data_IF_938661086296
#
_entry.id   IF_938661086296
#
_cell.length_a   1.000
_cell.length_b   1.000
_cell.length_c   1.000
_cell.angle_alpha   90.00
_cell.angle_beta   90.00
_cell.angle_gamma   90.00
#
_symmetry.space_group_name_H-M   'P 1'
#
loop_
_entity.id
_entity.type
_entity.pdbx_description
1 polymer ?
#
# COMPACT_ATOMS: atom_id res chain seq x y z
N UNK A 1 22.26 -20.02 19.98
CA UNK A 1 21.07 -18.72 19.23
C UNK A 1 20.05 -18.21 20.21
N UNK A 2 19.71 -19.55 20.93
CA UNK A 2 18.82 -19.45 22.67
C UNK A 2 19.40 -17.73 22.99
N UNK A 3 20.89 -17.84 23.62
CA UNK A 3 21.57 -15.98 24.27
C UNK A 3 20.61 -15.15 23.31
N UNK A 4 20.52 -15.36 22.24
CA UNK A 4 19.83 -13.65 21.24
C UNK A 4 18.13 -13.92 21.77
N UNK A 5 17.23 -14.78 22.15
CA UNK A 5 16.17 -14.61 23.00
C UNK A 5 15.98 -14.14 23.68
N UNK A 6 17.05 -15.10 24.48
CA UNK A 6 16.94 -13.84 25.97
C UNK A 6 17.60 -12.61 26.09
N UNK A 7 18.01 -12.13 25.36
CA UNK A 7 18.49 -11.28 25.27
C UNK A 7 17.44 -10.53 24.84
N UNK A 8 16.78 -10.54 23.89
CA UNK A 8 15.26 -9.97 23.48
C UNK A 8 14.02 -10.08 24.26
N UNK A 9 14.00 -10.57 25.54
CA UNK A 9 13.37 -11.13 26.76
C UNK A 9 13.69 -10.47 27.32
N UNK A 10 14.90 -9.86 27.95
CA UNK A 10 15.03 -9.11 28.72
C UNK A 10 15.11 -7.20 28.61
N UNK A 11 15.07 -7.02 27.10
CA UNK A 11 14.54 -5.90 26.40
C UNK A 11 13.23 -5.55 26.19
N UNK A 12 12.15 -6.50 26.11
CA UNK A 12 10.84 -6.86 26.20
C UNK A 12 10.86 -5.98 27.16
N UNK A 13 10.96 -6.78 28.28
CA UNK A 13 10.45 -6.62 30.08
C UNK A 13 11.15 -5.37 30.25
N UNK A 14 12.25 -4.39 30.08
CA UNK A 14 12.51 -3.07 29.33
C UNK A 14 11.74 -2.30 29.34
N UNK A 15 11.07 -2.32 28.20
CA UNK A 15 10.43 -1.61 26.98
C UNK A 15 8.56 -1.41 27.82
N UNK A 16 8.26 -2.49 28.36
CA UNK A 16 7.65 -2.61 29.23
C UNK A 16 6.24 -3.44 28.78
N UNK A 17 6.98 -4.98 28.13
CA UNK A 17 5.96 -5.62 27.63
C UNK A 17 5.34 -6.56 28.54
N UNK A 18 4.40 -7.25 29.17
CA UNK A 18 4.11 -7.87 30.30
C UNK A 18 4.96 -9.06 30.64
N UNK A 19 5.45 -9.72 31.41
CA UNK A 19 6.71 -10.71 31.64
C UNK A 19 5.79 -11.97 31.15
N UNK A 20 4.69 -12.64 31.83
CA UNK A 20 4.10 -13.17 30.30
C UNK A 20 4.38 -13.73 29.12
N UNK A 21 4.28 -12.27 28.45
CA UNK A 21 3.98 -11.82 27.22
C UNK A 21 5.15 -11.87 26.45
N UNK A 22 6.44 -11.52 27.26
CA UNK A 22 7.96 -11.36 26.49
C UNK A 22 8.70 -12.82 26.53
N UNK A 23 8.01 -13.88 28.06
CA UNK A 23 8.11 -15.17 28.30
C UNK A 23 7.51 -15.59 26.93
N UNK A 24 6.65 -15.63 26.48
CA UNK A 24 5.91 -16.22 24.70
C UNK A 24 6.82 -15.75 23.90
N UNK A 25 7.06 -14.77 23.65
CA UNK A 25 7.44 -14.02 22.14
C UNK A 25 9.40 -14.98 22.33
N UNK A 26 9.77 -14.65 23.69
CA UNK A 26 11.09 -14.99 24.13
C UNK A 26 11.44 -16.99 22.75
N UNK A 27 10.04 -17.42 23.59
CA UNK A 27 9.54 -19.32 23.41
C UNK A 27 9.43 -19.18 21.80
N UNK A 28 8.59 -18.48 21.17
CA UNK A 28 8.28 -18.07 20.18
C UNK A 28 9.84 -17.91 19.27
N UNK A 29 10.46 -16.80 19.62
CA UNK A 29 11.86 -16.59 18.38
C UNK A 29 12.89 -17.72 19.33
N UNK A 30 12.82 -18.43 19.91
CA UNK A 30 14.00 -19.55 20.64
C UNK A 30 13.04 -20.73 19.67
N UNK A 31 11.89 -21.32 19.27
CA UNK A 31 11.87 -22.24 18.21
C UNK A 31 12.03 -22.00 16.98
N UNK A 32 11.75 -20.29 16.24
CA UNK A 32 12.18 -19.45 15.02
C UNK A 32 13.78 -20.43 14.76
N UNK A 33 14.43 -19.74 15.38
CA UNK A 33 16.01 -19.81 15.60
C UNK A 33 16.52 -21.03 15.61
N UNK A 34 15.71 -21.74 16.17
CA UNK A 34 16.41 -23.73 16.34
C UNK A 34 15.98 -24.24 14.71
N UNK A 35 14.76 -24.10 14.24
CA UNK A 35 14.31 -24.78 13.21
C UNK A 35 15.19 -23.71 11.99
N UNK A 36 15.49 -22.57 12.10
CA UNK A 36 16.45 -21.96 10.95
C UNK A 36 17.88 -22.67 11.30
N UNK A 37 18.47 -23.21 12.86
CA UNK A 37 19.51 -23.79 13.09
C UNK A 37 19.44 -24.97 12.38
N UNK A 38 18.74 -25.48 12.81
CA UNK A 38 17.96 -27.11 12.20
C UNK A 38 18.01 -27.03 9.81
N UNK A 39 17.98 -25.96 9.68
CA UNK A 39 18.38 -25.75 8.21
C UNK A 39 19.30 -25.23 7.77
N UNK A 40 20.51 -25.49 9.04
CA UNK A 40 21.90 -24.47 8.47
C UNK A 40 22.15 -23.33 8.56
N UNK A 41 20.74 -22.15 8.55
CA UNK A 41 21.32 -20.74 8.69
C UNK A 41 21.62 -20.64 9.41
N UNK A 42 22.68 -19.16 9.89
CA UNK A 42 22.69 -18.48 10.54
C UNK A 42 22.20 -17.07 10.94
N UNK A 43 22.43 -16.95 12.27
CA UNK A 43 21.51 -16.18 12.80
C UNK A 43 21.69 -14.70 12.11
N UNK A 44 22.77 -14.34 11.60
CA UNK A 44 22.77 -12.94 10.16
C UNK A 44 22.28 -13.34 8.92
N UNK A 45 22.44 -14.36 8.49
CA UNK A 45 21.49 -15.26 7.54
C UNK A 45 19.45 -14.88 7.58
N UNK A 46 19.31 -15.58 9.19
CA UNK A 46 17.83 -15.37 9.35
C UNK A 46 17.30 -14.43 9.67
N UNK A 47 18.05 -13.67 10.61
CA UNK A 47 17.42 -11.72 11.01
C UNK A 47 18.22 -10.60 10.30
N UNK A 48 19.30 -11.00 9.24
CA UNK A 48 19.46 -10.04 8.31
C UNK A 48 20.69 -9.06 9.42
N UNK A 49 20.78 -7.76 8.94
CA UNK A 49 21.32 -6.51 10.04
C UNK A 49 20.61 -6.91 11.32
N UNK A 50 19.37 -7.18 11.74
CA UNK A 50 19.08 -7.89 13.22
C UNK A 50 19.86 -8.25 13.92
N UNK A 51 20.40 -9.15 13.31
CA UNK A 51 21.51 -10.76 13.82
C UNK A 51 22.36 -9.87 14.85
N UNK A 52 23.04 -8.26 14.92
CA UNK A 52 23.84 -7.75 15.51
C UNK A 52 24.01 -6.46 16.64
N UNK A 53 22.25 -6.31 16.57
CA UNK A 53 21.37 -5.98 17.77
C UNK A 53 20.14 -6.91 17.99
N UNK A 54 20.64 -7.42 19.17
CA UNK A 54 19.01 -7.66 19.94
C UNK A 54 18.37 -7.07 20.43
N UNK A 55 18.60 -5.45 21.04
CA UNK A 55 18.00 -4.34 21.18
C UNK A 55 16.96 -3.71 20.29
N UNK A 56 17.51 -3.43 19.01
CA UNK A 56 16.81 -3.09 18.16
C UNK A 56 15.83 -3.85 17.15
N UNK A 57 16.07 -5.04 17.16
CA UNK A 57 15.26 -6.30 17.08
C UNK A 57 14.13 -6.26 17.74
N UNK A 58 15.05 -6.42 19.01
CA UNK A 58 13.53 -6.22 20.19
C UNK A 58 12.41 -5.24 20.18
N UNK A 59 13.18 -4.05 19.75
CA UNK A 59 12.45 -2.95 19.44
C UNK A 59 11.23 -3.12 18.70
N UNK A 60 12.00 -3.04 17.10
CA UNK A 60 11.33 -3.28 16.07
C UNK A 60 9.72 -4.56 15.92
N UNK A 61 10.23 -5.67 16.99
CA UNK A 61 9.15 -7.04 16.86
C UNK A 61 8.19 -6.28 17.74
N UNK A 62 8.61 -5.84 19.01
CA UNK A 62 7.36 -5.63 19.90
C UNK A 62 6.43 -4.71 18.80
N UNK A 63 6.99 -3.40 18.18
CA UNK A 63 6.59 -2.16 17.84
C UNK A 63 5.61 -3.26 16.33
N UNK A 64 6.13 -4.06 15.90
CA UNK A 64 5.39 -5.17 15.00
C UNK A 64 4.01 -5.42 15.58
N UNK A 65 4.25 -5.83 16.47
CA UNK A 65 2.55 -6.95 17.55
C UNK A 65 2.13 -5.62 17.93
N UNK A 66 2.71 -4.35 18.56
CA UNK A 66 2.15 -3.09 19.03
C UNK A 66 1.81 -3.41 20.52
N UNK A 67 2.93 -4.18 21.15
CA UNK A 67 2.68 -4.75 22.68
C UNK A 67 4.59 -3.72 22.67
N UNK A 68 3.93 -2.62 23.52
CA UNK A 68 5.03 -1.94 24.33
C UNK A 68 4.06 -0.68 24.30
N UNK A 69 4.13 0.18 25.33
CA UNK A 69 3.56 1.80 25.21
C UNK A 69 2.73 1.55 26.41
N UNK A 70 3.89 1.85 28.36
CA UNK A 70 3.35 2.38 29.28
C UNK A 70 4.25 3.31 29.66
N UNK A 71 5.47 3.34 29.70
CA UNK A 71 6.40 3.73 30.26
C UNK A 71 8.08 4.48 29.52
N UNK A 72 7.95 5.32 28.24
CA UNK A 72 8.71 5.59 27.07
C UNK A 72 8.21 6.88 27.09
N UNK A 73 8.28 7.93 27.76
CA UNK A 73 8.20 9.67 26.64
C UNK A 73 6.85 9.54 26.15
N UNK A 74 6.76 10.87 26.04
CA UNK A 74 5.82 12.04 25.98
C UNK A 74 6.49 12.26 24.76
N UNK A 75 6.72 11.96 23.39
CA UNK A 75 7.31 12.86 22.21
C UNK A 75 7.59 11.92 20.88
N UNK A 76 7.35 10.55 21.02
CA UNK A 76 7.20 10.32 19.14
C UNK A 76 6.04 9.80 19.41
N UNK A 77 5.12 10.39 18.62
CA UNK A 77 3.61 10.50 18.39
C UNK A 77 3.83 8.82 17.07
N UNK A 78 3.73 8.19 17.63
CA UNK A 78 3.31 6.82 16.24
C UNK A 78 2.94 7.64 14.79
N UNK A 79 3.71 7.78 14.65
CA UNK A 79 3.63 8.02 12.70
C UNK A 79 2.81 6.92 12.11
N UNK A 80 1.52 7.36 12.64
CA UNK A 80 0.34 6.74 11.72
C UNK A 80 0.93 7.11 10.05
N UNK A 81 0.86 5.52 8.96
CA UNK A 81 2.46 5.90 8.20
C UNK A 81 0.96 7.14 7.33
N UNK A 82 1.07 8.17 7.10
CA UNK A 82 0.67 9.29 6.75
C UNK A 82 0.30 9.04 4.96
N UNK A 83 1.05 7.73 4.45
CA UNK A 83 0.54 7.14 3.59
C UNK A 83 -0.39 6.48 2.79
N UNK A 84 -1.27 5.69 4.13
CA UNK A 84 -2.71 5.07 3.77
C UNK A 84 -3.74 6.36 3.80
N UNK A 85 -3.52 7.41 4.30
CA UNK A 85 -4.84 8.28 3.98
C UNK A 85 -4.67 8.58 2.32
N UNK A 86 -4.09 9.10 2.39
CA UNK A 86 -4.09 9.39 0.66
C UNK A 86 -4.35 8.09 -0.10
N UNK A 87 -3.77 7.25 -0.07
CA UNK A 87 -4.13 5.99 -0.89
C UNK A 87 -5.36 5.40 -1.14
N UNK A 88 -6.45 5.58 0.38
CA UNK A 88 -7.75 5.09 0.81
C UNK A 88 -8.64 6.49 0.36
N UNK A 89 -7.97 7.75 0.43
CA UNK A 89 -8.67 8.76 -0.47
C UNK A 89 -8.88 8.42 -2.05
N UNK A 90 -8.08 7.93 -2.76
CA UNK A 90 -7.33 8.15 -3.93
C UNK A 90 -8.34 6.83 -4.50
N UNK A 91 -8.20 5.61 -4.23
CA UNK A 91 -9.09 4.45 -3.87
C UNK A 91 -10.70 4.67 -4.00
N UNK A 92 -11.18 5.50 -3.38
CA UNK A 92 -12.53 6.17 -3.01
C UNK A 92 -12.68 6.68 -4.01
N UNK A 93 -12.24 7.83 -4.47
CA UNK A 93 -12.54 8.21 -5.40
C UNK A 93 -12.42 7.87 -6.78
N UNK A 94 -11.37 6.90 -7.11
CA UNK A 94 -11.73 6.07 -9.01
C UNK A 94 -12.70 5.01 -8.47
N UNK A 95 -13.38 4.73 -7.22
CA UNK A 95 -14.07 3.96 -7.48
C UNK A 95 -15.47 4.61 -7.66
N UNK A 96 -15.68 5.82 -7.00
CA UNK A 96 -16.70 6.62 -7.09
C UNK A 96 -16.91 7.10 -8.63
N UNK A 97 -15.65 7.75 -9.73
CA UNK A 97 -15.69 7.87 -11.09
C UNK A 97 -16.29 6.97 -11.82
N UNK A 98 -15.61 5.42 -11.41
CA UNK A 98 -16.05 4.32 -12.07
C UNK A 98 -17.53 4.55 -11.88
N UNK A 99 -18.20 4.24 -10.43
CA UNK A 99 -19.59 3.43 -10.46
C UNK A 99 -20.49 5.01 -11.15
N UNK A 100 -20.12 6.68 -11.24
CA UNK A 100 -20.90 7.48 -11.67
C UNK A 100 -20.51 7.38 -13.38
N UNK A 101 -19.46 6.99 -13.63
CA UNK A 101 -19.65 6.41 -15.19
C UNK A 101 -20.54 5.50 -15.55
N UNK A 102 -20.70 4.46 -14.77
CA UNK A 102 -21.04 3.31 -15.52
C UNK A 102 -22.94 3.62 -15.15
N UNK A 103 -23.28 4.42 -14.25
CA UNK A 103 -24.46 5.10 -13.75
C UNK A 103 -25.42 5.74 -14.92
N UNK A 104 -24.37 7.10 -15.88
CA UNK A 104 -24.41 7.83 -16.60
C UNK A 104 -24.31 7.69 -18.07
N UNK A 105 -23.66 6.40 -18.17
CA UNK A 105 -23.47 5.95 -19.32
C UNK A 105 -24.37 5.57 -20.38
N UNK A 106 -25.28 6.26 -20.54
CA UNK A 106 -26.94 5.62 -21.25
C UNK A 106 -25.69 5.07 -22.91
N UNK A 107 -25.88 3.78 -23.38
CA UNK A 107 -25.27 3.34 -23.94
C UNK A 107 -26.58 3.38 -25.79
N UNK A 108 -26.18 4.61 -26.29
CA UNK A 108 -27.14 4.65 -27.41
C UNK A 108 -26.37 4.45 -28.30
N UNK A 109 -26.59 2.78 -29.01
CA UNK A 109 -26.39 1.75 -30.31
C UNK A 109 -27.25 2.76 -30.90
N UNK A 110 -27.35 3.62 -31.66
CA UNK A 110 -27.92 3.86 -32.89
C UNK A 110 -27.44 2.66 -33.95
N UNK A 111 -28.40 1.79 -34.06
CA UNK A 111 -27.74 1.18 -35.11
C UNK A 111 -28.36 1.25 -36.58
N UNK A 112 -28.02 1.76 -37.30
CA UNK A 112 -27.88 2.32 -38.71
C UNK A 112 -28.04 0.95 -39.25
N UNK A 113 -29.19 0.82 -39.75
CA UNK A 113 -29.43 -0.55 -40.55
C UNK A 113 -29.46 -0.22 -42.07
N UNK A 114 -28.86 0.28 -42.92
CA UNK A 114 -28.90 0.06 -44.54
C UNK A 114 -29.60 -0.63 -45.08
N UNK A 115 -30.59 -0.36 -45.38
CA UNK A 115 -31.71 -1.36 -46.72
C UNK A 115 -31.38 -0.72 -47.93
N UNK A 116 -31.11 -1.78 -48.36
CA UNK A 116 -30.72 -1.25 -49.56
C UNK A 116 -32.01 -2.20 -50.29
N UNK A 117 -32.97 -0.63 -50.47
CA UNK A 117 -34.54 -1.06 -51.60
C UNK A 117 -33.86 -1.35 -52.84
N UNK A 118 -33.81 -1.99 -53.74
CA UNK A 118 -33.50 -1.90 -55.62
C UNK A 118 -34.93 -1.14 -56.24
N UNK A 119 -34.75 0.08 -55.94
CA UNK A 119 -35.93 0.47 -56.89
C UNK A 119 -35.33 2.74 -56.77
N UNK A 120 -34.48 2.99 -57.69
CA UNK A 120 -34.54 4.31 -58.30
C UNK A 120 -34.52 5.16 -57.45
N UNK A 121 -34.57 5.40 -56.21
CA UNK A 121 -35.15 7.23 -55.64
C UNK A 121 -33.63 7.67 -54.46
N UNK A 122 -32.85 8.04 -54.95
CA UNK A 122 -31.54 8.49 -53.96
C UNK A 122 -32.19 9.49 -52.54
N UNK A 123 -32.40 8.94 -51.39
CA UNK A 123 -32.99 9.99 -50.77
C UNK A 123 -31.74 10.52 -49.63
N UNK A 124 -30.40 11.33 -49.61
CA UNK A 124 -29.41 11.87 -49.08
C UNK A 124 -29.57 11.96 -47.48
N UNK A 125 -29.80 11.02 -46.92
CA UNK A 125 -29.74 11.58 -45.37
C UNK A 125 -28.58 11.65 -44.87
N UNK A 126 -28.05 12.82 -44.33
CA UNK A 126 -27.08 13.19 -43.78
C UNK A 126 -26.94 12.18 -41.93
N UNK A 127 -26.77 11.71 -41.44
CA UNK A 127 -26.81 11.11 -40.59
C UNK A 127 -25.17 11.68 -39.62
N UNK A 128 -25.49 12.80 -38.76
CA UNK A 128 -24.47 13.16 -37.74
C UNK A 128 -23.93 12.20 -36.97
N UNK A 129 -22.80 11.60 -37.71
CA UNK A 129 -21.96 10.37 -36.44
C UNK A 129 -21.50 11.16 -35.44
N UNK A 130 -22.20 11.41 -34.32
CA UNK A 130 -21.34 11.63 -33.19
C UNK A 130 -20.34 10.39 -32.61
N UNK A 131 -19.41 10.24 -33.26
CA UNK A 131 -18.16 9.22 -32.75
C UNK A 131 -18.45 8.78 -30.90
N UNK A 132 -19.10 7.48 -30.59
CA UNK A 132 -19.58 7.05 -29.54
C UNK A 132 -17.62 6.97 -29.33
N UNK A 133 -16.47 7.30 -29.90
CA UNK A 133 -15.22 7.51 -28.99
C UNK A 133 -15.08 8.69 -27.94
N UNK A 134 -15.71 9.85 -27.67
CA UNK A 134 -15.48 10.53 -27.12
C UNK A 134 -15.23 10.19 -25.29
N UNK A 135 -16.08 9.34 -24.95
CA UNK A 135 -16.27 9.11 -23.41
C UNK A 135 -15.13 8.40 -22.98
N UNK A 136 -14.44 7.51 -23.81
CA UNK A 136 -13.48 6.85 -23.72
C UNK A 136 -12.21 7.95 -23.29
N UNK A 137 -11.87 8.58 -24.12
CA UNK A 137 -10.66 9.41 -24.28
C UNK A 137 -10.98 10.72 -22.61
N UNK A 138 -11.91 10.69 -22.73
CA UNK A 138 -11.89 11.67 -21.44
C UNK A 138 -11.44 11.20 -19.76
N UNK A 139 -11.90 9.93 -20.29
CA UNK A 139 -11.37 8.87 -18.88
C UNK A 139 -10.08 8.48 -19.00
N UNK A 140 -9.21 8.11 -20.19
CA UNK A 140 -8.06 8.20 -20.09
C UNK A 140 -7.36 9.06 -19.41
N UNK A 141 -7.60 10.89 -20.40
CA UNK A 141 -7.22 11.85 -19.88
C UNK A 141 -7.40 11.98 -18.20
N UNK A 142 -8.49 11.59 -17.53
CA UNK A 142 -8.82 11.85 -16.00
C UNK A 142 -7.57 10.98 -15.52
N UNK A 143 -7.50 9.43 -15.97
CA UNK A 143 -6.36 8.46 -15.30
C UNK A 143 -4.49 8.91 -15.33
N UNK A 144 -5.05 9.42 -16.95
CA UNK A 144 -3.47 10.12 -16.91
C UNK A 144 -3.19 10.93 -15.97
N UNK A 145 -3.91 12.22 -16.34
CA UNK A 145 -3.76 13.42 -14.58
C UNK A 145 -3.55 12.73 -13.66
N UNK A 146 -4.21 11.68 -13.04
CA UNK A 146 -4.34 11.22 -11.70
C UNK A 146 -2.76 10.36 -11.14
N UNK A 147 -2.82 9.50 -12.62
CA UNK A 147 -1.20 8.86 -12.30
C UNK A 147 -0.12 9.49 -12.24
N UNK A 148 -0.04 11.37 -13.42
CA UNK A 148 0.84 11.95 -12.83
C UNK A 148 1.20 12.72 -11.75
N UNK A 149 0.18 13.06 -11.44
CA UNK A 149 0.30 14.15 -10.15
C UNK A 149 0.45 12.84 -9.04
N UNK A 150 0.19 11.35 -8.87
CA UNK A 150 0.63 10.93 -8.05
C UNK A 150 2.23 10.84 -8.11
N UNK A 151 2.75 10.32 -9.23
CA UNK A 151 4.20 10.45 -9.40
C UNK A 151 4.98 11.41 -9.25
N UNK A 152 4.17 12.66 -9.52
CA UNK A 152 4.97 13.94 -9.14
C UNK A 152 4.71 14.49 -7.35
N UNK A 153 3.46 13.79 -6.47
CA UNK A 153 3.92 13.26 -5.53
C UNK A 153 4.58 12.99 -4.72
N UNK A 154 4.82 11.47 -4.91
CA UNK A 154 5.84 10.38 -4.18
C UNK A 154 7.28 10.94 -4.50
N UNK A 155 7.98 11.63 -5.84
CA UNK A 155 8.63 12.08 -6.18
C UNK A 155 9.12 13.23 -5.18
N UNK A 156 8.31 14.22 -5.01
CA UNK A 156 8.87 15.32 -3.98
C UNK A 156 8.90 15.03 -2.09
N UNK A 157 7.97 14.21 -1.89
CA UNK A 157 8.25 12.93 -0.86
C UNK A 157 9.32 12.82 -0.24
N UNK A 158 9.98 12.10 -1.25
CA UNK A 158 11.20 11.62 -1.25
C UNK A 158 12.42 12.77 -1.26
N UNK A 159 12.21 13.66 -2.08
CA UNK A 159 12.73 14.65 -2.09
C UNK A 159 12.97 15.67 -0.38
N UNK A 160 11.57 15.39 -0.08
CA UNK A 160 11.79 16.39 1.45
C UNK A 160 12.20 14.86 2.22
N UNK A 161 12.12 14.06 2.34
CA UNK A 161 12.95 13.14 3.12
C UNK A 161 14.07 13.06 2.93
N UNK A 162 14.65 13.29 2.35
CA UNK A 162 16.24 13.49 2.03
C UNK A 162 16.78 15.01 2.10
N UNK A 163 16.16 15.76 2.10
CA UNK A 163 16.35 17.02 2.59
C UNK A 163 16.54 16.98 4.04
N UNK A 164 15.79 16.59 4.93
CA UNK A 164 15.51 16.27 6.43
C UNK A 164 16.50 15.35 7.17
N UNK A 165 17.28 14.87 6.45
CA UNK A 165 18.64 14.03 6.55
C UNK A 165 20.01 14.58 6.43
N UNK A 166 19.75 15.28 5.98
CA UNK A 166 21.29 15.97 5.69
C UNK A 166 21.09 17.24 6.67
N UNK A 167 20.00 17.88 7.39
CA UNK A 167 20.42 18.85 8.17
C UNK A 167 20.62 18.43 9.92
#
# INVERSE_FOLDING_TARGET
MNDFAEQCRREWRRLGVPDELADEMAQDLASDLEEAAAEGLTLEQYLGTGASDARSFAASWAAERGVGTAQQAPGVAARRPRFLLPFTVFMLVVLVVTALLLATGQPKLSLIRSRTTSTGITSSQVLHATSAAAPVEWILLVVALAALAFATWTWLSWRRARATALA
#
